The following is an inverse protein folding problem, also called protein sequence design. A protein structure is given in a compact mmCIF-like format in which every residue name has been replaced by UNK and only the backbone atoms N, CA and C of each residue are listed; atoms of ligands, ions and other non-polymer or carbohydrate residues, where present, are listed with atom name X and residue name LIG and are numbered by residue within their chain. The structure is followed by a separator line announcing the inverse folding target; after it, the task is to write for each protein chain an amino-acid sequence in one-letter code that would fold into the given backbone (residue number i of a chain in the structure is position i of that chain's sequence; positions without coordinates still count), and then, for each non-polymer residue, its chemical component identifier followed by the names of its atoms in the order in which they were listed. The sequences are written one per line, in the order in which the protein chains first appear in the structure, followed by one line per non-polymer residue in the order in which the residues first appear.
data_IF_357712220930
#
_entry.id   IF_357712220930
#
_cell.length_a   1.000
_cell.length_b   1.000
_cell.length_c   1.000
_cell.angle_alpha   90.00
_cell.angle_beta   90.00
_cell.angle_gamma   90.00
#
_symmetry.space_group_name_H-M   'P 1'
#
loop_
_entity.id
_entity.type
_entity.pdbx_description
1 polymer ?
#
# COMPACT_ATOMS: atom_id res chain seq x y z
N UNK A 1 2.94 -3.05 13.31
CA UNK A 1 3.02 -1.40 12.61
C UNK A 1 2.59 -1.39 11.10
N UNK A 2 1.42 -0.12 11.54
CA UNK A 2 0.57 0.45 10.28
C UNK A 2 1.40 2.31 10.60
N UNK A 3 1.49 2.95 8.97
CA UNK A 3 2.32 3.91 9.09
C UNK A 3 0.84 4.25 8.41
N UNK A 4 0.32 5.73 8.73
CA UNK A 4 -0.36 6.61 7.78
C UNK A 4 -0.19 8.12 7.94
N UNK A 5 -0.76 8.90 7.16
CA UNK A 5 -0.82 10.45 7.78
C UNK A 5 -1.20 10.38 8.73
N UNK A 6 -1.62 12.11 9.08
CA UNK A 6 -2.33 12.07 10.13
C UNK A 6 -3.64 12.65 9.58
N UNK A 7 -4.79 11.98 8.43
CA UNK A 7 -5.58 12.60 7.88
C UNK A 7 -6.53 12.10 9.12
N UNK A 8 -7.70 12.88 9.42
CA UNK A 8 -8.66 12.42 9.88
C UNK A 8 -9.23 11.05 10.25
N UNK A 9 -9.11 10.43 8.81
CA UNK A 9 -9.74 9.01 8.59
C UNK A 9 -9.00 7.92 9.57
N UNK A 10 -7.74 8.05 9.83
CA UNK A 10 -7.31 7.57 10.25
C UNK A 10 -6.34 7.98 11.76
N UNK A 11 -6.86 9.28 12.23
CA UNK A 11 -6.25 9.99 13.12
C UNK A 11 -7.73 10.58 13.95
N UNK A 12 -8.04 10.21 15.26
CA UNK A 12 -9.17 10.83 15.91
C UNK A 12 -9.20 10.25 17.57
N UNK A 13 -9.94 10.67 18.74
CA UNK A 13 -9.82 10.42 20.10
C UNK A 13 -10.14 8.70 19.63
N UNK A 14 -8.46 8.26 20.66
CA UNK A 14 -8.35 6.50 20.22
C UNK A 14 -9.90 5.98 20.93
N UNK A 15 -10.79 6.60 22.00
CA UNK A 15 -11.57 5.81 22.57
C UNK A 15 -12.94 5.83 22.00
N UNK A 16 -13.09 6.19 21.27
CA UNK A 16 -13.94 6.39 19.63
C UNK A 16 -13.63 6.25 18.07
N UNK A 17 -12.55 6.16 17.82
CA UNK A 17 -11.91 6.14 16.47
C UNK A 17 -11.87 4.85 16.02
N UNK A 18 -12.80 4.14 15.42
CA UNK A 18 -12.89 3.12 14.75
C UNK A 18 -11.80 2.44 14.22
N UNK A 19 -10.77 3.02 13.64
CA UNK A 19 -9.66 2.34 13.22
C UNK A 19 -8.88 2.30 13.98
N UNK A 20 -8.85 3.14 15.20
CA UNK A 20 -7.39 3.31 15.99
C UNK A 20 -8.15 2.41 17.37
N UNK A 21 -9.09 1.85 17.78
CA UNK A 21 -9.83 1.02 18.16
C UNK A 21 -9.57 -0.77 17.54
N UNK A 22 -9.76 -0.59 15.86
CA UNK A 22 -9.64 -1.90 15.45
C UNK A 22 -8.04 -2.37 15.47
N UNK A 23 -7.01 -1.12 15.44
CA UNK A 23 -5.51 -1.70 15.29
C UNK A 23 -5.14 -2.07 16.91
N UNK A 24 -6.01 -1.52 17.50
CA UNK A 24 -5.53 -2.14 19.22
C UNK A 24 -6.24 -3.42 19.81
N UNK A 25 -7.31 -3.76 19.00
CA UNK A 25 -8.07 -4.58 19.14
C UNK A 25 -6.75 -5.88 18.44
N UNK A 26 -6.46 -5.38 16.99
CA UNK A 26 -5.60 -6.16 16.17
C UNK A 26 -4.23 -6.56 16.49
N UNK A 27 -3.79 -5.63 17.68
CA UNK A 27 -2.57 -5.68 18.18
C UNK A 27 -1.71 -4.97 17.39
N UNK A 28 -1.69 -4.23 16.27
CA UNK A 28 -1.21 -3.09 15.25
C UNK A 28 -0.74 -1.87 15.83
N UNK A 29 0.66 -1.53 16.03
CA UNK A 29 0.87 -0.23 16.40
C UNK A 29 0.82 0.70 15.24
N UNK A 30 0.43 1.90 15.85
CA UNK A 30 -0.52 2.83 14.51
C UNK A 30 1.09 4.10 15.12
N UNK A 31 1.99 4.10 13.58
CA UNK A 31 2.92 5.54 13.16
C UNK A 31 2.12 6.22 12.46
N UNK A 32 2.75 7.42 12.49
CA UNK A 32 2.17 8.42 12.01
C UNK A 32 3.31 9.24 11.19
N UNK A 33 2.74 9.83 9.69
CA UNK A 33 4.44 10.19 8.84
C UNK A 33 4.53 11.59 10.06
N UNK A 34 5.66 11.54 9.94
CA UNK A 34 6.48 13.11 10.95
C UNK A 34 6.24 14.65 10.00
N UNK A 35 5.29 15.38 10.56
CA UNK A 35 5.29 16.58 10.06
C UNK A 35 6.51 16.93 9.28
N UNK A 36 6.28 17.62 8.08
CA UNK A 36 7.42 17.68 6.89
C UNK A 36 7.97 17.02 6.23
N UNK A 37 7.92 15.69 6.11
CA UNK A 37 8.91 14.49 6.13
C UNK A 37 8.18 14.16 4.68
N UNK A 38 7.56 14.16 3.88
CA UNK A 38 6.83 13.81 2.93
C UNK A 38 7.54 12.43 2.16
N UNK A 39 8.32 12.25 2.43
CA UNK A 39 9.30 10.86 1.54
C UNK A 39 8.79 9.70 1.98
N UNK A 40 8.29 9.24 3.19
CA UNK A 40 7.78 8.20 3.82
C UNK A 40 6.25 7.96 3.24
N UNK A 41 5.33 9.19 2.40
CA UNK A 41 4.57 8.45 1.95
C UNK A 41 4.32 8.54 0.21
N UNK A 42 5.88 9.49 -0.56
CA UNK A 42 5.48 9.56 -1.66
C UNK A 42 5.48 8.12 -2.50
N UNK A 43 5.87 6.81 -2.07
CA UNK A 43 5.60 5.61 -3.09
C UNK A 43 3.84 5.34 -3.19
N UNK A 44 3.76 5.57 -2.07
CA UNK A 44 1.91 5.38 -2.11
C UNK A 44 0.89 6.93 -3.24
N UNK A 45 1.86 7.92 -2.84
CA UNK A 45 1.51 8.92 -3.63
C UNK A 45 1.55 8.40 -5.19
N UNK A 46 2.67 8.35 -5.41
CA UNK A 46 2.73 7.73 -7.10
C UNK A 46 2.15 6.60 -7.50
N UNK A 47 2.20 5.72 -6.39
CA UNK A 47 1.44 4.68 -7.05
C UNK A 47 -0.06 5.66 -7.13
N UNK A 48 -0.59 5.86 -6.44
CA UNK A 48 -2.25 6.50 -6.74
C UNK A 48 -2.15 7.25 -7.79
N UNK A 49 -1.20 7.71 -8.04
CA UNK A 49 -1.05 8.78 -9.37
C UNK A 49 -1.05 7.60 -11.01
N UNK A 50 -0.17 6.94 -10.41
CA UNK A 50 -0.41 5.39 -11.72
C UNK A 50 -1.73 5.32 -12.21
N UNK A 51 -2.37 4.92 -10.97
CA UNK A 51 -3.60 4.09 -11.24
C UNK A 51 -4.49 5.68 -11.72
N UNK A 52 -4.69 6.62 -11.20
CA UNK A 52 -5.34 7.56 -11.47
C UNK A 52 -5.10 7.65 -13.38
N UNK A 53 -3.78 7.63 -13.65
CA UNK A 53 -3.71 8.34 -15.31
C UNK A 53 -3.61 6.90 -15.93
N UNK A 54 -3.18 5.81 -15.75
CA UNK A 54 -3.48 4.12 -16.50
C UNK A 54 -4.72 4.34 -16.65
N UNK A 55 -5.45 3.51 -15.38
CA UNK A 55 -6.24 3.11 -15.43
C UNK A 55 -7.62 4.11 -15.65
N UNK A 56 -8.15 4.81 -14.12
CA UNK A 56 -9.12 5.67 -14.44
C UNK A 56 -9.60 6.45 -15.51
N UNK A 57 -8.56 7.04 -16.04
CA UNK A 57 -8.28 8.05 -16.96
C UNK A 57 -8.79 7.32 -18.31
N UNK A 58 -8.47 5.99 -18.63
CA UNK A 58 -8.42 4.89 -19.52
C UNK A 58 -9.90 4.13 -19.21
N UNK A 59 -10.13 3.78 -18.19
CA UNK A 59 -11.12 3.47 -17.72
C UNK A 59 -12.96 4.21 -18.16
N UNK A 60 -12.99 5.42 -17.55
CA UNK A 60 -13.92 6.03 -17.98
C UNK A 60 -14.22 6.68 -19.47
N UNK A 61 -12.89 6.69 -20.24
CA UNK A 61 -13.27 6.70 -21.29
C UNK A 61 -13.75 5.79 -22.50
N UNK A 62 -13.36 4.64 -21.97
CA UNK A 62 -13.80 3.47 -22.73
C UNK A 62 -14.64 2.79 -22.35
N UNK A 63 -15.44 2.94 -21.61
CA UNK A 63 -16.38 1.78 -20.53
C UNK A 63 -17.01 2.82 -19.75
N UNK A 64 -18.28 2.76 -20.16
CA UNK A 64 -19.82 3.13 -19.05
C UNK A 64 -20.04 2.25 -17.78
N UNK A 65 -20.07 2.51 -16.42
CA UNK A 65 -20.31 1.60 -15.39
C UNK A 65 -21.20 1.84 -14.99
N UNK A 66 -22.22 1.07 -14.77
CA UNK A 66 -22.91 1.15 -13.84
C UNK A 66 -23.06 0.80 -12.66
N UNK A 67 -22.14 0.33 -11.90
CA UNK A 67 -22.23 -0.01 -10.74
C UNK A 67 -20.98 0.20 -10.48
N UNK A 68 -20.69 0.54 -8.93
CA UNK A 68 -19.31 0.12 -8.19
C UNK A 68 -18.50 -1.19 -8.54
N UNK A 69 -19.11 -2.06 -8.90
CA UNK A 69 -18.83 -3.21 -8.30
C UNK A 69 -18.13 -3.64 -9.85
N UNK A 70 -18.70 -3.47 -11.00
CA UNK A 70 -18.03 -3.38 -12.49
C UNK A 70 -16.96 -2.85 -12.54
N UNK A 71 -16.89 -1.49 -12.03
CA UNK A 71 -15.38 -0.74 -11.70
C UNK A 71 -14.39 -1.27 -10.79
N UNK A 72 -15.12 -2.08 -9.88
CA UNK A 72 -13.71 -2.92 -8.97
C UNK A 72 -13.31 -3.88 -9.98
N UNK A 73 -14.45 -4.62 -10.74
CA UNK A 73 -14.02 -5.66 -11.56
C UNK A 73 -12.53 -5.44 -12.13
N UNK A 74 -12.77 -4.16 -12.84
CA UNK A 74 -11.53 -3.98 -14.24
C UNK A 74 -10.75 -3.40 -13.25
N UNK A 75 -10.63 -2.90 -11.92
CA UNK A 75 -9.42 -2.68 -11.37
C UNK A 75 -9.03 -3.41 -10.91
N UNK A 76 -9.27 -4.08 -10.15
CA UNK A 76 -8.65 -5.67 -9.71
C UNK A 76 -7.39 -6.20 -10.71
N UNK A 77 -8.16 -6.18 -11.81
CA UNK A 77 -7.77 -7.05 -13.11
C UNK A 77 -6.29 -6.32 -13.57
N UNK A 78 -6.59 -4.98 -13.46
CA UNK A 78 -5.48 -3.92 -13.66
C UNK A 78 -4.39 -3.80 -12.37
N UNK A 79 -4.28 -4.01 -11.78
CA UNK A 79 -3.68 -4.09 -10.03
C UNK A 79 -3.05 -5.93 -10.17
N UNK A 80 -3.85 -6.84 -10.25
CA UNK A 80 -3.51 -8.02 -10.73
C UNK A 80 -2.03 -7.88 -12.16
N UNK A 81 -2.59 -7.26 -13.15
CA UNK A 81 -1.49 -6.68 -13.76
C UNK A 81 -0.06 -6.06 -13.43
N UNK A 82 -0.78 -4.67 -12.70
CA UNK A 82 0.20 -4.47 -12.23
C UNK A 82 1.53 -4.99 -11.10
N UNK A 83 1.10 -5.67 -10.38
CA UNK A 83 1.68 -6.23 -9.59
C UNK A 83 2.31 -7.68 -10.29
N UNK A 84 1.61 -8.55 -11.17
CA UNK A 84 2.63 -9.87 -11.31
C UNK A 84 3.03 -9.73 -12.80
N UNK A 85 2.75 -8.38 -13.78
CA UNK A 85 3.45 -8.71 -14.91
C UNK A 85 4.27 -7.48 -15.28
N UNK A 86 3.98 -6.08 -14.47
CA UNK A 86 4.80 -5.01 -14.76
C UNK A 86 6.11 -5.11 -13.86
N UNK A 87 7.06 -5.13 -15.14
CA UNK A 87 8.62 -4.94 -14.00
C UNK A 87 9.08 -3.40 -14.13
N UNK A 88 9.85 -3.24 -12.71
CA UNK A 88 9.71 -1.91 -12.27
C UNK A 88 11.48 -1.92 -12.53
N UNK A 89 12.02 -0.56 -12.88
CA UNK A 89 13.17 -0.20 -12.56
C UNK A 89 13.93 0.38 -11.83
N UNK A 90 12.92 1.09 -10.67
CA UNK A 90 13.03 1.55 -9.43
C UNK A 90 14.15 1.17 -9.05
N UNK A 91 14.99 2.04 -7.87
CA UNK A 91 15.38 1.75 -6.87
C UNK A 91 15.23 0.49 -5.92
N UNK A 92 14.52 0.47 -5.80
CA UNK A 92 13.89 -1.08 -4.98
C UNK A 92 13.36 -2.14 -5.31
N UNK A 93 12.87 -1.60 -6.97
CA UNK A 93 12.49 -2.98 -7.87
C UNK A 93 13.52 -3.95 -8.35
N UNK A 94 14.48 -3.11 -8.99
CA UNK A 94 15.85 -3.56 -9.77
C UNK A 94 15.22 -4.58 -11.06
N UNK A 95 14.10 -3.95 -11.62
CA UNK A 95 13.38 -4.79 -12.89
C UNK A 95 12.96 -5.94 -12.33
N UNK A 96 12.43 -6.08 -11.07
CA UNK A 96 11.60 -7.25 -10.56
C UNK A 96 9.70 -6.41 -10.65
N UNK A 97 9.02 -7.75 -10.65
CA UNK A 97 7.60 -7.29 -10.44
C UNK A 97 7.55 -6.89 -8.79
N UNK A 98 6.48 -5.72 -8.72
CA UNK A 98 6.29 -5.42 -7.14
C UNK A 98 5.55 -6.46 -6.52
N UNK A 99 5.16 -7.72 -6.71
CA UNK A 99 5.26 -8.88 -6.08
C UNK A 99 6.31 -9.88 -5.41
N UNK A 100 7.48 -9.77 -6.62
CA UNK A 100 8.64 -10.00 -6.48
C UNK A 100 9.43 -9.83 -5.66
N UNK A 101 9.32 -8.37 -5.84
CA UNK A 101 9.92 -7.78 -4.90
C UNK A 101 9.36 -7.70 -3.29
N UNK A 102 8.25 -7.87 -3.18
CA UNK A 102 7.87 -7.39 -1.99
C UNK A 102 8.00 -9.75 -1.10
N UNK A 103 7.94 -10.21 -2.31
CA UNK A 103 8.12 -11.68 -1.33
C UNK A 103 9.71 -11.63 -1.07
N UNK A 104 10.44 -10.80 -1.68
CA UNK A 104 12.01 -11.35 -1.80
C UNK A 104 12.47 -10.45 0.06
N UNK A 105 11.59 -8.93 -0.22
CA UNK A 105 11.85 -8.20 1.19
C UNK A 105 11.27 -9.00 2.28
N UNK A 106 10.02 -9.98 1.95
CA UNK A 106 9.49 -10.53 3.67
C UNK A 106 10.49 -11.89 3.60
N UNK A 107 10.80 -12.53 3.03
CA UNK A 107 11.76 -13.48 3.33
C UNK A 107 13.20 -12.98 4.20
N UNK A 108 13.60 -11.61 3.66
CA UNK A 108 14.45 -10.43 4.60
C UNK A 108 14.37 -10.48 5.70
N UNK A 109 13.22 -9.67 5.70
CA UNK A 109 12.42 -9.30 7.16
C UNK A 109 12.35 -10.34 8.20
N UNK A 110 12.00 -11.69 7.35
CA UNK A 110 11.64 -12.69 7.98
C UNK A 110 12.85 -13.05 8.89
N UNK A 111 13.87 -13.21 8.02
CA UNK A 111 15.47 -13.78 8.24
C UNK A 111 16.27 -13.56 9.32
N UNK A 112 16.15 -11.67 9.23
CA UNK A 112 16.41 -11.08 10.31
C UNK A 112 15.78 -10.94 11.68
N UNK A 113 14.47 -11.00 11.46
CA UNK A 113 14.08 -10.96 12.70
C UNK A 113 14.24 -12.40 13.36
N UNK A 114 14.36 -13.42 13.21
CA UNK A 114 15.32 -14.95 13.57
C UNK A 114 16.49 -14.79 13.77
N UNK A 115 17.15 -14.27 13.40
CA UNK A 115 18.17 -13.34 13.78
C UNK A 115 18.36 -12.91 14.84
N UNK A 116 17.74 -12.08 15.15
CA UNK A 116 17.83 -11.17 16.66
C UNK A 116 16.72 -11.72 17.54
N UNK A 117 15.86 -13.26 17.52
CA UNK A 117 15.85 -13.62 18.29
C UNK A 117 16.79 -15.02 18.54
N UNK A 118 17.86 -15.56 18.17
CA UNK A 118 18.66 -15.70 18.41
C UNK A 118 19.76 -15.40 19.34
N UNK A 119 20.13 -14.35 19.55
CA UNK A 119 20.91 -13.19 19.93
C UNK A 119 20.07 -12.58 21.38
N UNK A 120 18.80 -12.85 21.72
CA UNK A 120 18.36 -12.43 22.82
C UNK A 120 18.10 -13.55 23.76
#
# INVERSE_FOLDING_TARGET
MILTDRGTEYCGNREHHEFQLFLAVEDVDHSKTKARYPQSNGICERFYRTVQDEFYAVAFRKKSYNSIEDLQKDLDQWIDSYNYERTHQGKYCFGKTPIQTFLDAKELAKNKYLDNLQFS
#
